data_IF_194360297431
#
_entry.id   IF_194360297431
#
_cell.length_a   1.000
_cell.length_b   1.000
_cell.length_c   1.000
_cell.angle_alpha   90.00
_cell.angle_beta   90.00
_cell.angle_gamma   90.00
#
_symmetry.space_group_name_H-M   'P 1'
#
loop_
_entity.id
_entity.type
_entity.pdbx_description
1 polymer ?
#
# COMPACT_ATOMS: atom_id res chain seq x y z
N UNK A 1 -24.37 -45.63 11.61
CA UNK A 1 -22.65 -44.52 11.57
C UNK A 1 -22.32 -44.99 13.14
N UNK A 2 -21.03 -45.72 12.91
CA UNK A 2 -20.45 -45.57 14.56
C UNK A 2 -20.48 -44.28 15.35
N UNK A 3 -20.43 -44.36 16.72
CA UNK A 3 -19.85 -43.01 17.56
C UNK A 3 -18.21 -42.58 17.82
N UNK A 4 -17.61 -43.36 17.03
CA UNK A 4 -15.99 -43.53 16.35
C UNK A 4 -16.13 -42.82 15.22
N UNK A 5 -16.98 -43.14 14.16
CA UNK A 5 -17.15 -42.28 13.16
C UNK A 5 -17.76 -41.01 13.02
N UNK A 6 -18.53 -40.74 13.72
CA UNK A 6 -19.30 -39.24 13.99
C UNK A 6 -17.59 -38.36 14.63
N UNK A 7 -16.98 -38.82 15.88
CA UNK A 7 -15.84 -38.28 16.74
C UNK A 7 -14.64 -38.10 15.36
N UNK A 8 -14.76 -38.76 14.71
CA UNK A 8 -13.28 -38.85 13.12
C UNK A 8 -13.87 -37.44 12.49
N UNK A 9 -15.51 -37.47 11.77
CA UNK A 9 -15.91 -36.74 11.20
C UNK A 9 -16.23 -34.86 11.65
N UNK A 10 -15.81 -35.14 13.23
CA UNK A 10 -15.71 -33.88 14.13
C UNK A 10 -14.11 -33.74 14.07
N UNK A 11 -13.49 -34.47 14.44
CA UNK A 11 -12.33 -34.08 14.52
C UNK A 11 -11.48 -33.74 13.24
N UNK A 12 -12.19 -34.03 11.92
CA UNK A 12 -11.73 -33.68 11.03
C UNK A 12 -12.03 -32.59 10.81
N UNK A 13 -12.98 -31.89 11.01
CA UNK A 13 -14.03 -30.68 10.95
C UNK A 13 -13.74 -29.50 11.61
N UNK A 14 -12.93 -29.97 12.93
CA UNK A 14 -12.13 -29.33 13.63
C UNK A 14 -10.77 -28.44 13.39
N UNK A 15 -10.16 -29.95 12.50
CA UNK A 15 -8.83 -29.44 11.93
C UNK A 15 -8.74 -28.82 11.23
N UNK A 16 -9.76 -29.21 10.27
CA UNK A 16 -10.15 -28.29 8.84
C UNK A 16 -10.20 -26.40 8.99
N UNK A 17 -11.41 -26.15 9.93
CA UNK A 17 -11.30 -25.34 11.02
C UNK A 17 -10.00 -24.52 11.76
N UNK A 18 -9.29 -25.15 12.64
CA UNK A 18 -8.11 -24.63 12.98
C UNK A 18 -7.38 -24.05 12.17
N UNK A 19 -7.00 -25.25 10.60
CA UNK A 19 -6.44 -24.57 9.82
C UNK A 19 -7.25 -23.50 9.09
N UNK A 20 -8.12 -23.38 8.77
CA UNK A 20 -8.56 -21.72 8.71
C UNK A 20 -8.82 -20.52 9.51
N UNK A 21 -8.14 -20.89 10.26
CA UNK A 21 -8.04 -19.83 11.24
C UNK A 21 -6.87 -18.78 11.03
N UNK A 22 -7.00 -17.86 10.05
CA UNK A 22 -5.45 -17.34 9.13
C UNK A 22 -5.52 -15.43 9.92
N UNK A 23 -4.61 -15.90 11.12
CA UNK A 23 -4.21 -14.54 11.47
C UNK A 23 -2.53 -14.50 11.77
N UNK A 24 -1.91 -13.91 11.00
CA UNK A 24 -0.30 -13.68 11.33
C UNK A 24 0.08 -14.54 10.26
N UNK A 25 0.96 -13.76 9.17
CA UNK A 25 2.42 -14.67 8.49
C UNK A 25 2.98 -15.24 8.98
N UNK A 26 3.50 -14.56 10.33
CA UNK A 26 5.29 -15.12 10.90
C UNK A 26 4.74 -16.24 11.11
N UNK A 27 3.50 -16.57 11.90
CA UNK A 27 2.92 -17.81 12.59
C UNK A 27 3.03 -19.17 11.81
N UNK A 28 2.85 -18.59 10.21
CA UNK A 28 2.52 -19.64 9.21
C UNK A 28 3.99 -19.97 8.49
N UNK A 29 4.68 -19.26 8.59
CA UNK A 29 6.41 -19.55 8.38
C UNK A 29 6.81 -20.77 9.33
N UNK A 30 6.71 -20.17 10.27
CA UNK A 30 7.21 -21.04 11.70
C UNK A 30 6.62 -22.16 11.25
N UNK A 31 4.90 -22.29 11.52
CA UNK A 31 4.42 -23.54 10.92
C UNK A 31 4.85 -24.61 10.02
N UNK A 32 4.81 -23.68 9.02
CA UNK A 32 5.67 -24.58 7.64
C UNK A 32 6.95 -25.03 7.93
N UNK A 33 7.84 -24.29 8.46
CA UNK A 33 9.23 -24.74 8.77
C UNK A 33 9.19 -25.84 10.13
N UNK A 34 8.44 -25.72 10.95
CA UNK A 34 7.99 -26.87 11.90
C UNK A 34 7.35 -28.41 11.14
N UNK A 35 6.34 -28.17 10.38
CA UNK A 35 6.04 -29.53 9.57
C UNK A 35 7.23 -29.94 9.14
N UNK A 36 8.42 -28.71 8.00
CA UNK A 36 9.48 -29.56 6.91
C UNK A 36 10.16 -30.48 7.64
N UNK A 37 10.44 -29.80 9.28
CA UNK A 37 11.50 -30.51 10.07
C UNK A 37 11.05 -31.78 10.32
N UNK A 38 9.33 -31.94 10.63
CA UNK A 38 8.67 -32.95 11.40
C UNK A 38 8.24 -34.06 10.42
N UNK A 39 8.72 -33.38 8.70
CA UNK A 39 8.29 -34.45 7.45
C UNK A 39 9.80 -35.03 7.10
N UNK A 40 10.89 -34.67 7.66
CA UNK A 40 12.42 -34.94 7.54
C UNK A 40 12.73 -36.09 8.75
N UNK A 41 12.31 -36.04 9.96
CA UNK A 41 12.17 -36.39 10.58
C UNK A 41 11.34 -37.93 10.76
N UNK A 42 10.11 -37.65 10.61
CA UNK A 42 9.28 -39.06 10.35
C UNK A 42 9.62 -39.88 9.42
N UNK A 43 10.52 -39.19 7.98
CA UNK A 43 10.86 -39.82 7.09
C UNK A 43 11.99 -41.04 7.32
N UNK A 44 12.98 -40.23 8.46
CA UNK A 44 13.90 -40.89 9.02
C UNK A 44 13.70 -42.18 9.90
N UNK A 45 12.24 -41.82 10.96
CA UNK A 45 11.89 -42.67 11.66
C UNK A 45 11.14 -44.31 11.08
N UNK A 46 10.63 -43.51 9.63
CA UNK A 46 10.13 -44.27 8.77
C UNK A 46 8.25 -44.42 9.27
N UNK A 47 7.86 -43.36 9.94
CA UNK A 47 6.49 -43.35 10.00
C UNK A 47 5.95 -42.41 9.26
N UNK A 48 5.16 -42.99 8.07
CA UNK A 48 4.78 -42.53 6.71
C UNK A 48 3.52 -41.83 6.75
N UNK A 49 2.37 -42.66 8.10
CA UNK A 49 0.98 -41.51 8.13
C UNK A 49 1.31 -39.92 8.99
N UNK A 50 2.05 -39.89 9.70
CA UNK A 50 2.70 -38.59 10.23
C UNK A 50 3.76 -38.17 8.92
N UNK A 51 4.25 -38.50 7.94
CA UNK A 51 5.17 -37.38 6.83
C UNK A 51 4.09 -37.35 5.84
N UNK A 52 2.99 -37.84 5.52
CA UNK A 52 1.73 -37.38 5.06
C UNK A 52 1.04 -36.57 5.30
N UNK A 53 0.43 -36.44 6.44
CA UNK A 53 0.02 -35.29 7.64
C UNK A 53 0.22 -33.96 7.66
N UNK A 54 1.65 -33.91 7.74
CA UNK A 54 2.87 -33.08 7.76
C UNK A 54 2.76 -32.95 6.19
N UNK A 55 3.27 -32.80 4.93
CA UNK A 55 3.11 -32.51 3.61
C UNK A 55 1.64 -31.95 3.22
N UNK A 56 0.53 -32.69 4.04
CA UNK A 56 -0.99 -31.62 3.29
C UNK A 56 -0.59 -30.53 4.25
N UNK A 57 -0.19 -30.27 5.43
CA UNK A 57 -0.39 -29.02 6.23
C UNK A 57 0.54 -28.08 5.85
N UNK A 58 1.87 -28.89 5.59
CA UNK A 58 2.64 -27.55 4.93
C UNK A 58 2.18 -27.09 3.56
N UNK A 59 1.61 -27.69 3.01
CA UNK A 59 1.15 -27.31 1.26
C UNK A 59 0.24 -26.32 1.24
N UNK A 60 -0.88 -26.53 2.56
CA UNK A 60 -2.08 -25.56 3.08
C UNK A 60 -1.84 -24.50 3.57
N UNK A 61 -0.48 -24.55 4.36
CA UNK A 61 0.24 -23.30 5.22
C UNK A 61 1.11 -22.54 3.80
N UNK A 62 1.57 -23.25 2.75
CA UNK A 62 2.26 -22.55 1.73
C UNK A 62 1.47 -21.94 0.47
N UNK A 63 0.03 -22.57 0.55
CA UNK A 63 -1.16 -21.67 -0.58
C UNK A 63 -1.64 -20.80 0.55
N UNK A 64 -1.92 -20.38 1.95
CA UNK A 64 -2.48 -19.35 2.67
C UNK A 64 -0.80 -18.24 2.55
N UNK A 65 0.18 -18.71 2.63
CA UNK A 65 1.32 -17.46 2.51
C UNK A 65 1.36 -17.24 0.90
N UNK A 66 1.19 -17.86 0.55
CA UNK A 66 1.16 -17.33 -1.75
C UNK A 66 0.46 -16.30 -1.89
N UNK A 67 -1.47 -16.89 -1.24
CA UNK A 67 -2.46 -15.51 -1.39
C UNK A 67 -2.09 -14.65 -0.77
N UNK A 68 -1.69 -14.49 0.92
CA UNK A 68 -1.76 -13.71 1.70
C UNK A 68 -0.12 -12.28 1.12
N UNK A 69 0.71 -13.18 0.35
CA UNK A 69 1.55 -12.59 -0.69
C UNK A 69 1.08 -11.27 -1.90
N UNK A 70 0.18 -12.50 -2.15
CA UNK A 70 -0.60 -11.63 -3.23
C UNK A 70 -1.43 -10.51 -3.13
N UNK A 71 -2.17 -11.20 -2.22
CA UNK A 71 -2.91 -9.97 -1.74
C UNK A 71 -2.11 -8.86 -1.48
N UNK A 72 -1.18 -8.30 -0.67
CA UNK A 72 0.04 -7.74 -0.18
C UNK A 72 0.47 -7.14 -1.78
N UNK A 73 0.54 -7.57 -2.96
CA UNK A 73 0.98 -7.37 -3.79
C UNK A 73 -0.06 -6.52 -4.95
N UNK A 74 -1.28 -6.33 -4.64
CA UNK A 74 -2.17 -5.78 -5.22
C UNK A 74 -2.28 -4.31 -5.61
N UNK A 75 -1.42 -3.99 -6.58
CA UNK A 75 -1.51 -2.66 -7.23
C UNK A 75 -2.45 -2.07 -7.50
N UNK A 76 -3.56 -2.44 -7.09
CA UNK A 76 -5.35 -1.71 -7.22
C UNK A 76 -5.82 -1.42 -5.91
N UNK A 77 -4.99 -1.98 -4.84
CA UNK A 77 -4.44 -1.53 -3.32
C UNK A 77 -4.64 0.48 -2.89
N UNK A 78 -4.34 1.08 -4.01
CA UNK A 78 -4.57 2.11 -3.81
C UNK A 78 -5.18 3.12 -3.95
N UNK A 79 -6.03 3.94 -2.82
CA UNK A 79 -6.60 4.90 -3.29
C UNK A 79 -6.48 5.90 -3.00
N UNK A 80 -7.11 7.22 -3.55
CA UNK A 80 -6.50 8.61 -3.48
C UNK A 80 -7.87 8.82 -2.68
N UNK A 81 -7.69 9.44 -1.84
CA UNK A 81 -9.07 10.64 -0.92
C UNK A 81 -8.75 11.79 -0.92
N UNK A 82 -9.66 12.70 -1.08
CA UNK A 82 -9.57 13.97 -1.07
C UNK A 82 -10.46 14.20 0.61
N UNK A 83 -9.39 15.47 1.19
CA UNK A 83 -9.54 15.65 1.98
C UNK A 83 -9.20 17.34 2.19
N UNK A 84 -9.80 18.40 3.22
CA UNK A 84 -10.23 19.45 3.68
C UNK A 84 -8.68 20.16 4.40
N UNK A 85 -7.98 20.93 4.22
CA UNK A 85 -7.07 21.39 4.06
C UNK A 85 -6.68 21.12 6.01
N UNK A 86 -7.91 21.26 6.62
CA UNK A 86 -7.90 21.19 8.18
C UNK A 86 -8.39 20.26 8.48
N UNK A 87 -8.54 19.10 7.91
CA UNK A 87 -9.13 18.02 8.41
C UNK A 87 -7.76 17.12 9.43
N UNK A 88 -8.21 17.06 10.49
CA UNK A 88 -7.50 16.37 11.59
C UNK A 88 -6.50 15.39 11.24
N UNK A 89 -6.56 14.72 10.40
CA UNK A 89 -5.67 13.46 10.53
C UNK A 89 -4.84 13.41 9.35
N UNK A 90 -5.19 14.61 8.00
CA UNK A 90 -3.84 14.95 7.43
C UNK A 90 -2.77 15.99 8.12
N UNK A 91 -3.57 16.42 8.89
CA UNK A 91 -2.79 17.60 9.83
C UNK A 91 -1.29 16.66 10.74
N UNK A 92 -2.39 15.94 11.45
CA UNK A 92 -1.87 14.82 12.56
C UNK A 92 -0.56 13.87 11.32
N UNK A 93 -0.99 13.57 10.04
CA UNK A 93 0.45 13.01 9.78
C UNK A 93 1.22 13.95 8.82
N UNK A 94 0.75 14.98 8.53
CA UNK A 94 2.19 16.03 8.14
C UNK A 94 3.08 16.38 9.52
N UNK A 95 2.58 16.20 10.86
CA UNK A 95 3.28 16.77 11.95
C UNK A 95 4.59 15.24 11.65
N UNK A 96 3.59 14.06 11.81
CA UNK A 96 4.27 12.56 12.19
C UNK A 96 5.40 12.91 10.87
N UNK A 97 5.19 13.14 9.78
CA UNK A 97 6.23 13.02 8.91
C UNK A 97 6.98 14.40 8.57
N UNK A 98 6.76 15.57 9.21
CA UNK A 98 7.21 16.49 9.18
C UNK A 98 9.27 16.00 9.08
N UNK A 99 9.47 15.48 9.70
CA UNK A 99 11.21 15.48 9.50
C UNK A 99 11.76 15.10 8.08
N UNK A 100 11.06 14.41 7.75
CA UNK A 100 10.95 13.95 6.75
C UNK A 100 10.55 14.61 5.05
N UNK A 101 9.75 14.90 5.03
CA UNK A 101 9.16 16.09 4.42
C UNK A 101 10.20 17.04 4.24
N UNK A 102 10.71 17.82 5.47
CA UNK A 102 11.49 18.83 5.79
C UNK A 102 12.64 18.60 4.57
N UNK A 103 13.47 17.25 4.63
CA UNK A 103 14.25 16.67 3.82
C UNK A 103 14.26 16.76 2.28
N UNK A 104 13.16 16.36 2.21
CA UNK A 104 12.94 16.22 0.82
C UNK A 104 12.13 17.37 0.00
N UNK A 105 11.04 17.74 0.74
CA UNK A 105 10.24 19.51 0.14
C UNK A 105 10.85 20.13 1.07
N UNK A 106 11.82 20.85 1.31
CA UNK A 106 12.12 21.84 2.24
C UNK A 106 11.66 23.63 1.74
N UNK A 107 10.96 23.45 0.91
CA UNK A 107 10.25 24.72 0.50
C UNK A 107 8.50 24.40 0.92
N UNK A 108 8.28 23.43 1.77
CA UNK A 108 7.06 22.91 2.10
C UNK A 108 6.77 23.59 3.72
N UNK A 109 6.23 24.50 4.32
CA UNK A 109 5.79 24.83 5.54
C UNK A 109 4.77 24.45 6.09
N UNK A 110 3.67 23.66 5.50
CA UNK A 110 2.68 23.12 6.17
C UNK A 110 1.50 23.99 5.67
N UNK A 111 0.13 23.20 6.04
CA UNK A 111 -0.82 23.71 5.56
C UNK A 111 -1.34 24.72 6.05
N UNK A 112 -1.66 26.22 6.13
CA UNK A 112 -2.82 27.37 7.03
C UNK A 112 -3.55 27.23 6.05
N UNK A 113 -4.87 27.37 6.59
CA UNK A 113 -6.03 28.49 6.05
C UNK A 113 -5.66 28.81 5.26
N UNK A 114 -6.72 28.81 3.62
CA UNK A 114 -5.90 29.64 2.69
C UNK A 114 -6.80 29.26 1.56
N UNK A 115 -7.37 30.15 1.12
CA UNK A 115 -8.91 30.00 0.34
C UNK A 115 -8.81 29.05 -0.81
N UNK A 116 -7.80 28.01 -1.58
CA UNK A 116 -7.80 27.52 -2.53
C UNK A 116 -6.71 26.36 -2.22
N UNK A 117 -6.37 25.47 -1.48
CA UNK A 117 -5.84 24.22 -1.50
C UNK A 117 -6.59 22.96 -1.47
N UNK A 118 -5.70 21.73 -2.38
CA UNK A 118 -6.51 20.83 -2.44
C UNK A 118 -5.44 19.81 -2.02
N UNK A 119 -6.20 19.00 -1.23
CA UNK A 119 -5.46 18.01 -0.33
C UNK A 119 -5.57 16.69 -0.54
N UNK A 120 -5.45 15.59 -0.81
CA UNK A 120 -5.24 14.39 -1.30
C UNK A 120 -4.11 13.52 -0.57
N UNK A 121 -4.79 12.33 0.50
CA UNK A 121 -4.16 11.40 0.91
C UNK A 121 -4.32 10.56 0.07
N UNK A 122 -2.52 9.50 -0.19
CA UNK A 122 -2.74 8.42 -0.82
C UNK A 122 -2.76 6.94 0.38
N UNK A 123 -3.38 6.27 -0.10
CA UNK A 123 -3.74 5.33 1.17
C UNK A 123 -3.46 3.63 0.32
N UNK A 124 -2.58 3.04 1.01
CA UNK A 124 -2.78 1.26 0.15
C UNK A 124 -3.16 0.73 1.53
N UNK A 125 -4.40 0.04 0.89
CA UNK A 125 -5.18 -0.72 2.08
C UNK A 125 -5.57 0.01 2.82
N UNK A 126 -4.99 0.34 4.05
CA UNK A 126 -5.68 1.19 5.38
C UNK A 126 -5.06 2.34 5.69
N UNK A 127 -3.38 2.02 5.65
CA UNK A 127 -2.15 2.60 5.50
C UNK A 127 -1.97 3.79 4.62
N UNK A 128 -2.05 5.26 5.33
CA UNK A 128 -1.69 6.39 4.19
C UNK A 128 -0.40 6.28 4.38
N UNK A 129 0.14 6.21 3.04
CA UNK A 129 1.57 6.04 2.21
C UNK A 129 2.02 7.23 1.92
N UNK A 130 1.32 8.15 1.66
CA UNK A 130 1.74 9.54 1.01
C UNK A 130 0.60 10.77 1.12
N UNK A 131 0.82 11.65 0.90
CA UNK A 131 0.12 13.37 0.73
C UNK A 131 0.00 14.07 -0.43
N UNK A 132 -0.33 14.73 -1.66
CA UNK A 132 -0.07 15.32 -2.54
C UNK A 132 -1.30 16.36 -2.24
N UNK A 133 -0.59 17.87 -2.22
CA UNK A 133 -1.24 18.89 -1.90
C UNK A 133 -0.63 19.78 -3.22
N UNK A 134 -1.98 20.24 -3.64
CA UNK A 134 -1.89 21.30 -4.77
C UNK A 134 -2.16 23.00 -4.44
N UNK A 135 -2.17 24.12 -4.63
CA UNK A 135 -2.61 25.32 -4.56
C UNK A 135 -3.13 25.62 -5.54
N UNK A 136 -4.57 26.16 -5.74
CA UNK A 136 -4.65 26.78 -6.74
C UNK A 136 -3.81 28.74 -7.41
N UNK A 137 -3.13 28.68 -8.28
CA UNK A 137 -2.19 29.58 -8.63
C UNK A 137 -3.10 30.44 -9.45
N UNK A 138 -4.48 30.55 -9.80
CA UNK A 138 -4.95 31.17 -10.93
C UNK A 138 -4.67 30.72 -12.48
N UNK A 139 -5.43 31.40 -12.95
CA UNK A 139 -5.69 31.13 -14.26
C UNK A 139 -5.75 29.47 -15.01
N UNK A 140 -6.35 28.95 -14.43
CA UNK A 140 -6.65 27.70 -14.20
C UNK A 140 -5.48 26.70 -14.11
N UNK A 141 -4.39 27.30 -13.48
CA UNK A 141 -2.90 26.60 -13.00
C UNK A 141 -3.15 25.91 -11.57
N UNK A 142 -2.57 24.85 -11.60
CA UNK A 142 -2.76 24.01 -10.10
C UNK A 142 -1.71 24.17 -9.90
N UNK A 143 -0.81 24.66 -8.64
CA UNK A 143 0.77 23.90 -8.01
C UNK A 143 0.70 23.56 -7.12
N UNK A 144 1.90 22.52 -7.19
CA UNK A 144 1.62 21.59 -6.40
C UNK A 144 3.31 22.24 -5.72
N UNK A 145 2.32 21.94 -4.14
CA UNK A 145 2.98 22.25 -2.87
C UNK A 145 3.63 21.15 -2.35
N UNK A 146 3.26 19.62 -2.32
CA UNK A 146 3.95 19.03 -1.49
C UNK A 146 3.57 17.60 -2.40
N UNK A 147 4.57 16.92 -2.96
CA UNK A 147 4.05 15.89 -3.76
C UNK A 147 5.22 14.92 -2.57
N UNK A 148 4.48 14.32 -1.80
CA UNK A 148 4.98 13.29 -0.25
C UNK A 148 4.60 11.65 -0.55
N UNK A 149 5.67 11.11 -0.07
CA UNK A 149 5.56 9.72 0.00
C UNK A 149 6.73 8.88 1.19
N UNK A 150 5.94 8.12 1.78
CA UNK A 150 6.76 7.82 2.94
C UNK A 150 7.60 6.82 2.73
N UNK A 151 8.87 6.91 3.31
CA UNK A 151 10.04 6.01 2.88
C UNK A 151 10.20 4.72 2.45
N UNK A 152 8.89 4.23 3.02
CA UNK A 152 8.85 2.70 2.96
C UNK A 152 7.98 2.40 1.60
N UNK A 153 7.52 3.51 0.70
CA UNK A 153 6.45 3.64 -0.55
C UNK A 153 6.96 4.38 -1.77
N UNK A 154 8.40 4.68 -1.21
CA UNK A 154 9.12 5.87 -1.96
C UNK A 154 9.54 5.24 -3.78
N UNK A 155 10.08 4.34 -3.14
CA UNK A 155 10.12 3.20 -4.35
C UNK A 155 9.18 2.65 -5.86
N UNK A 156 7.85 3.48 -4.92
CA UNK A 156 6.71 2.78 -5.78
C UNK A 156 6.02 3.68 -6.48
N UNK A 157 6.95 4.84 -6.85
CA UNK A 157 6.36 6.00 -6.88
C UNK A 157 4.74 6.21 -7.12
N UNK A 158 3.96 6.87 -6.13
CA UNK A 158 2.29 6.76 -5.78
C UNK A 158 2.01 8.19 -6.35
N UNK A 159 2.81 8.52 -6.90
CA UNK A 159 2.07 10.15 -7.62
C UNK A 159 2.04 9.80 -8.88
N UNK A 160 2.11 8.36 -9.32
CA UNK A 160 1.92 8.26 -10.59
C UNK A 160 -0.05 7.63 -10.69
N UNK A 161 0.09 7.29 -9.31
CA UNK A 161 -1.08 6.80 -9.12
C UNK A 161 -2.41 8.22 -8.79
N UNK A 162 -1.91 9.28 -8.15
CA UNK A 162 -2.61 10.55 -8.24
C UNK A 162 -2.84 10.95 -9.52
N UNK A 163 -1.57 11.34 -10.39
CA UNK A 163 -1.91 12.00 -11.79
C UNK A 163 -2.41 10.67 -13.09
N UNK A 164 -2.06 9.64 -12.91
CA UNK A 164 -2.78 9.04 -13.70
C UNK A 164 -4.49 8.53 -13.40
N UNK A 165 -4.81 8.95 -12.17
CA UNK A 165 -6.12 9.30 -12.19
C UNK A 165 -6.89 10.11 -12.52
N UNK A 166 -6.83 10.57 -13.53
CA UNK A 166 -7.15 11.59 -14.34
C UNK A 166 -8.11 12.04 -14.06
N UNK A 167 -9.56 11.47 -13.44
CA UNK A 167 -10.67 12.04 -12.82
C UNK A 167 -10.62 12.65 -11.67
N UNK A 168 -9.30 13.09 -10.57
CA UNK A 168 -9.05 13.76 -9.44
C UNK A 168 -8.80 15.10 -9.58
N UNK A 169 -8.28 15.42 -10.75
CA UNK A 169 -7.86 16.65 -11.30
C UNK A 169 -8.93 17.47 -11.96
N UNK A 170 -9.81 16.58 -12.84
CA UNK A 170 -10.65 17.28 -14.23
C UNK A 170 -12.14 17.62 -13.62
N UNK A 171 -11.67 17.56 -12.06
CA UNK A 171 -13.16 18.17 -11.13
C UNK A 171 -12.83 19.87 -11.13
N UNK A 172 -11.74 20.47 -10.68
CA UNK A 172 -11.33 21.37 -10.02
C UNK A 172 -10.88 22.87 -10.92
N UNK A 173 -11.45 22.65 -12.82
CA UNK A 173 -11.22 23.67 -13.22
C UNK A 173 -9.68 24.00 -13.81
N UNK A 174 -9.31 23.26 -13.47
CA UNK A 174 -7.28 23.53 -14.10
C UNK A 174 -6.78 23.28 -15.46
N UNK A 175 -6.74 23.81 -15.83
CA UNK A 175 -5.76 23.37 -17.41
C UNK A 175 -4.72 22.95 -17.61
N UNK A 176 -3.77 23.33 -16.70
CA UNK A 176 -2.41 22.91 -16.25
C UNK A 176 -2.18 22.54 -15.16
N UNK A 177 -1.14 21.43 -14.54
CA UNK A 177 -0.39 21.44 -13.22
C UNK A 177 1.36 21.50 -13.17
N UNK A 178 1.52 22.44 -12.15
CA UNK A 178 3.15 22.78 -12.31
C UNK A 178 3.84 22.38 -10.79
N UNK A 179 4.56 22.05 -10.97
CA UNK A 179 5.52 21.29 -10.31
C UNK A 179 6.91 22.42 -9.72
N UNK A 180 6.79 22.12 -8.42
CA UNK A 180 7.93 23.57 -7.58
C UNK A 180 9.47 23.41 -8.39
N UNK A 181 10.04 24.43 -8.60
CA UNK A 181 11.49 24.28 -8.83
C UNK A 181 12.44 23.43 -8.32
N UNK A 182 13.23 23.00 -9.48
CA UNK A 182 14.38 22.30 -8.64
C UNK A 182 14.06 20.18 -8.13
N UNK A 183 12.72 19.99 -8.84
CA UNK A 183 12.17 18.47 -8.46
C UNK A 183 13.04 18.04 -9.76
N UNK A 184 14.12 16.88 -9.03
CA UNK A 184 15.04 16.44 -9.42
C UNK A 184 14.39 15.06 -9.77
N UNK A 185 14.05 14.54 -11.40
CA UNK A 185 13.23 13.09 -11.35
C UNK A 185 12.73 12.72 -13.12
N UNK A 186 13.87 11.82 -13.71
CA UNK A 186 12.70 10.86 -14.80
C UNK A 186 12.05 10.38 -14.80
N UNK A 187 11.16 10.91 -13.90
CA UNK A 187 9.62 9.92 -13.24
C UNK A 187 8.69 11.31 -14.10
N UNK A 188 8.69 12.63 -14.43
CA UNK A 188 7.48 13.02 -14.68
C UNK A 188 7.42 13.15 -16.17
N UNK A 189 9.14 13.27 -16.85
CA UNK A 189 8.91 12.69 -18.16
C UNK A 189 8.06 11.34 -18.95
N UNK A 190 7.83 10.35 -17.84
CA UNK A 190 7.35 9.00 -17.89
C UNK A 190 5.62 9.36 -17.69
N UNK A 191 5.70 10.23 -16.85
CA UNK A 191 3.69 10.59 -16.60
C UNK A 191 2.97 11.35 -17.90
N UNK A 192 3.81 11.84 -18.76
CA UNK A 192 3.61 12.88 -19.72
C UNK A 192 3.85 14.99 -19.14
N UNK A 193 4.61 14.90 -17.96
CA UNK A 193 4.76 16.37 -17.63
C UNK A 193 5.90 16.83 -18.70
N UNK A 194 5.90 17.75 -19.70
CA UNK A 194 6.82 18.59 -19.96
C UNK A 194 7.38 19.57 -19.62
N UNK A 195 8.87 19.57 -19.72
CA UNK A 195 9.93 20.51 -19.16
C UNK A 195 9.37 21.82 -19.02
N UNK A 196 9.71 22.53 -17.96
CA UNK A 196 8.41 24.40 -18.30
C UNK A 196 9.72 24.68 -17.01
N UNK A 197 11.21 25.12 -17.84
CA UNK A 197 12.05 25.84 -17.41
C UNK A 197 12.74 24.97 -16.13
N UNK A 198 12.64 25.32 -14.98
CA UNK A 198 13.39 24.60 -13.57
C UNK A 198 11.78 23.80 -13.08
N UNK A 199 11.06 23.67 -13.80
CA UNK A 199 9.55 23.14 -13.33
C UNK A 199 9.11 22.37 -14.20
N UNK A 200 8.17 21.20 -13.82
CA UNK A 200 7.74 20.50 -14.73
C UNK A 200 6.05 20.78 -14.89
N UNK A 201 5.27 20.89 -15.93
CA UNK A 201 3.97 21.02 -16.04
C UNK A 201 3.27 19.65 -17.08
N UNK A 202 2.27 19.52 -16.53
CA UNK A 202 1.59 18.97 -16.74
C UNK A 202 -0.09 19.40 -17.41
N UNK A 203 -0.62 19.32 -18.73
CA UNK A 203 -1.66 19.93 -19.21
C UNK A 203 -2.59 18.82 -18.81
N UNK A 204 -3.96 19.10 -18.85
CA UNK A 204 -4.78 18.58 -18.28
C UNK A 204 -5.96 18.11 -19.22
N UNK A 205 -6.78 17.50 -19.69
CA UNK A 205 -7.31 17.03 -20.70
C UNK A 205 -8.89 18.36 -20.45
#
# INVERSE_FOLDING_TARGET
MSWVDALGWFGSALLVFSLLQARILRLRVLNTIACLILVGFNALVGVWPMVAMNVVLALINLWFIARMLRERRDENAFRVLEVEEDDAYLQHFLDVERADIARFNPGFVGVTESATRYAWLVLHGHETVGVVIVSDAGDGVGQVELDYVTERYRDFTPGEFVWRSSGLLAGHGWRSIRTPAGMVGAYYERLGFRRDGSAWALDLP
#
